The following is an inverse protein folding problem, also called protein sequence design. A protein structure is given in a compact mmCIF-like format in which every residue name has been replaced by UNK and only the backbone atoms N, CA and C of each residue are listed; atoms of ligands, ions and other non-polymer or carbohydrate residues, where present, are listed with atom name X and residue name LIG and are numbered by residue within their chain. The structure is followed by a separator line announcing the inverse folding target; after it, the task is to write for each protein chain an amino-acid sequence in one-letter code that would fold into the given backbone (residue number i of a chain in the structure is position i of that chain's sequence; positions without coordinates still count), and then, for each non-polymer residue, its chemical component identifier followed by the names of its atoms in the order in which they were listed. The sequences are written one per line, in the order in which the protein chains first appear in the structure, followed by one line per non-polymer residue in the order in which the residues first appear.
data_IF_941780678784
#
_entry.id   IF_941780678784
#
_cell.length_a   1.000
_cell.length_b   1.000
_cell.length_c   1.000
_cell.angle_alpha   90.00
_cell.angle_beta   90.00
_cell.angle_gamma   90.00
#
_symmetry.space_group_name_H-M   'P 1'
#
loop_
_entity.id
_entity.type
_entity.pdbx_description
1 polymer ?
#
# COMPACT_ATOMS: atom_id res chain seq x y z
N UNK A 1 -75.65 -63.29 -6.63
CA UNK A 1 -76.30 -62.13 -6.67
C UNK A 1 -75.43 -61.83 -7.94
N UNK A 2 -75.88 -61.99 -9.21
CA UNK A 2 -75.36 -60.82 -10.37
C UNK A 2 -75.25 -59.79 -10.22
N UNK A 3 -74.14 -59.21 -10.65
CA UNK A 3 -74.27 -57.55 -10.19
C UNK A 3 -74.74 -56.43 -11.18
N UNK A 4 -75.92 -55.81 -10.55
CA UNK A 4 -76.72 -54.83 -11.75
C UNK A 4 -75.73 -54.28 -12.64
N UNK A 5 -76.55 -53.77 -14.09
CA UNK A 5 -75.34 -53.11 -15.03
C UNK A 5 -75.28 -51.98 -14.59
N UNK A 6 -75.63 -51.71 -14.18
CA UNK A 6 -75.45 -50.14 -13.42
C UNK A 6 -74.30 -50.29 -12.31
N UNK A 7 -74.14 -50.77 -11.42
CA UNK A 7 -72.91 -51.39 -10.55
C UNK A 7 -71.47 -51.51 -11.45
N UNK A 8 -71.66 -52.38 -12.63
CA UNK A 8 -70.59 -52.82 -13.33
C UNK A 8 -70.45 -51.52 -14.58
N UNK A 9 -70.98 -50.99 -14.74
CA UNK A 9 -71.13 -49.58 -15.23
C UNK A 9 -69.96 -48.18 -14.47
N UNK A 10 -70.44 -48.34 -13.16
CA UNK A 10 -69.72 -47.30 -12.02
C UNK A 10 -68.01 -48.06 -12.19
N UNK A 11 -68.12 -49.67 -11.75
CA UNK A 11 -66.78 -50.02 -11.82
C UNK A 11 -65.64 -49.88 -12.77
N UNK A 12 -66.24 -49.44 -14.17
CA UNK A 12 -65.81 -49.43 -15.44
C UNK A 12 -65.92 -48.01 -15.71
N UNK A 13 -66.08 -46.92 -15.40
CA UNK A 13 -66.46 -45.64 -15.41
C UNK A 13 -64.53 -45.32 -15.44
N UNK A 14 -65.01 -43.83 -16.39
CA UNK A 14 -63.90 -43.03 -16.52
C UNK A 14 -63.28 -42.56 -15.45
N UNK A 15 -63.88 -42.29 -14.25
CA UNK A 15 -63.36 -41.79 -12.91
C UNK A 15 -63.47 -43.40 -12.05
N UNK A 16 -63.60 -44.45 -12.39
CA UNK A 16 -63.35 -45.28 -11.50
C UNK A 16 -62.12 -45.79 -10.58
N UNK A 17 -62.69 -46.27 -9.42
CA UNK A 17 -60.94 -46.65 -8.48
C UNK A 17 -59.70 -47.05 -9.14
N UNK A 18 -59.69 -47.51 -10.36
CA UNK A 18 -58.43 -47.98 -11.48
C UNK A 18 -58.11 -47.02 -11.80
N UNK A 19 -58.71 -46.12 -12.12
CA UNK A 19 -58.38 -45.01 -13.27
C UNK A 19 -58.19 -44.00 -12.26
N UNK A 20 -57.88 -43.95 -10.65
CA UNK A 20 -58.18 -42.60 -10.24
C UNK A 20 -56.60 -41.92 -10.44
N UNK A 21 -55.40 -42.62 -10.37
CA UNK A 21 -54.51 -42.06 -10.73
C UNK A 21 -54.19 -41.31 -11.96
N UNK A 22 -55.04 -41.69 -13.01
CA UNK A 22 -54.84 -41.20 -14.54
C UNK A 22 -55.60 -39.97 -14.30
N UNK A 23 -56.98 -40.01 -13.42
CA UNK A 23 -57.93 -38.54 -13.64
C UNK A 23 -57.02 -37.67 -12.73
N UNK A 24 -56.59 -38.24 -11.55
CA UNK A 24 -55.65 -37.19 -10.47
C UNK A 24 -54.75 -36.28 -11.28
N UNK A 25 -53.81 -36.84 -11.93
CA UNK A 25 -52.94 -36.30 -13.11
C UNK A 25 -53.52 -35.48 -14.37
N UNK A 26 -54.71 -35.67 -15.05
CA UNK A 26 -55.08 -34.58 -15.67
C UNK A 26 -55.89 -33.75 -15.07
N UNK A 27 -56.11 -33.77 -13.80
CA UNK A 27 -56.64 -32.91 -13.08
C UNK A 27 -55.50 -31.81 -12.23
N UNK A 28 -54.20 -32.56 -11.84
CA UNK A 28 -53.04 -31.76 -11.25
C UNK A 28 -52.83 -30.61 -12.77
N UNK A 29 -52.69 -31.80 -14.23
CA UNK A 29 -52.28 -30.61 -15.29
C UNK A 29 -53.45 -29.45 -15.26
N UNK A 30 -54.68 -29.50 -15.28
CA UNK A 30 -55.77 -28.95 -15.31
C UNK A 30 -55.65 -27.63 -14.67
N UNK A 31 -55.17 -28.04 -13.39
CA UNK A 31 -55.23 -27.22 -12.65
C UNK A 31 -53.44 -25.91 -12.43
N UNK A 32 -52.52 -26.49 -13.48
CA UNK A 32 -51.52 -25.56 -14.06
C UNK A 32 -52.05 -25.29 -15.33
N UNK A 33 -52.42 -25.54 -16.00
CA UNK A 33 -53.08 -24.74 -17.56
C UNK A 33 -54.45 -25.91 -18.04
N UNK A 34 -55.28 -25.39 -18.02
CA UNK A 34 -56.45 -25.34 -18.36
C UNK A 34 -56.18 -26.33 -20.41
N UNK A 35 -55.51 -25.07 -20.72
CA UNK A 35 -55.62 -25.52 -22.52
C UNK A 35 -55.21 -27.05 -22.72
N UNK A 36 -53.91 -27.18 -22.09
CA UNK A 36 -53.09 -28.78 -21.95
C UNK A 36 -54.10 -29.76 -21.80
N UNK A 37 -55.21 -29.94 -21.40
CA UNK A 37 -56.37 -31.23 -21.21
C UNK A 37 -57.42 -30.83 -22.33
N UNK A 38 -57.73 -32.16 -23.05
CA UNK A 38 -58.80 -32.35 -23.88
C UNK A 38 -60.18 -31.60 -23.08
N UNK A 39 -60.52 -31.25 -24.37
CA UNK A 39 -61.94 -30.28 -23.87
C UNK A 39 -63.11 -30.94 -23.41
N UNK A 40 -63.32 -32.31 -23.59
CA UNK A 40 -64.06 -33.05 -22.53
C UNK A 40 -63.75 -33.40 -21.22
N UNK A 41 -62.44 -33.54 -20.84
CA UNK A 41 -62.41 -33.21 -19.25
C UNK A 41 -62.41 -31.61 -18.53
N UNK A 42 -62.00 -31.04 -19.35
CA UNK A 42 -61.73 -29.68 -18.97
C UNK A 42 -63.65 -29.23 -18.67
N UNK A 43 -64.44 -29.45 -19.49
CA UNK A 43 -65.93 -29.27 -19.00
C UNK A 43 -66.52 -30.59 -17.91
N UNK A 44 -65.53 -31.22 -18.11
CA UNK A 44 -65.99 -32.23 -16.53
C UNK A 44 -65.57 -31.00 -15.16
N UNK A 45 -64.02 -30.33 -15.56
CA UNK A 45 -63.78 -30.66 -14.33
C UNK A 45 -63.72 -29.31 -13.66
N UNK A 46 -64.85 -28.63 -14.91
CA UNK A 46 -65.52 -26.98 -14.48
C UNK A 46 -66.83 -27.71 -13.61
N UNK A 47 -67.24 -28.47 -13.89
CA UNK A 47 -68.80 -28.97 -13.18
C UNK A 47 -68.68 -29.59 -11.98
N UNK A 48 -67.27 -29.42 -11.32
CA UNK A 48 -66.48 -29.99 -9.91
C UNK A 48 -67.02 -29.17 -8.92
N UNK A 49 -67.88 -29.77 -7.97
CA UNK A 49 -68.11 -28.28 -6.74
C UNK A 49 -66.85 -28.34 -5.89
N UNK A 50 -67.23 -26.43 -5.38
CA UNK A 50 -66.39 -25.90 -5.31
C UNK A 50 -66.61 -26.20 -3.63
N UNK A 51 -65.50 -26.74 -2.72
CA UNK A 51 -66.23 -27.09 -1.55
C UNK A 51 -66.37 -25.35 -0.40
N UNK A 52 -67.69 -25.59 0.34
CA UNK A 52 -68.42 -24.71 0.89
C UNK A 52 -66.92 -23.56 1.50
N UNK A 53 -67.36 -22.32 1.54
CA UNK A 53 -66.21 -21.48 2.14
C UNK A 53 -64.98 -21.38 1.75
N UNK A 54 -64.68 -21.74 0.83
CA UNK A 54 -63.37 -20.94 0.49
C UNK A 54 -63.82 -20.59 -1.36
N UNK A 55 -63.26 -19.06 -1.59
CA UNK A 55 -63.40 -18.60 -3.17
C UNK A 55 -61.48 -19.02 -3.65
N UNK A 56 -60.89 -19.86 -3.03
CA UNK A 56 -59.45 -20.13 -3.36
C UNK A 56 -59.85 -21.16 -4.44
N UNK A 57 -58.97 -21.32 -5.60
CA UNK A 57 -58.82 -22.19 -6.66
C UNK A 57 -57.88 -23.65 -6.16
N UNK A 58 -58.48 -24.54 -6.47
CA UNK A 58 -58.12 -25.61 -5.89
C UNK A 58 -56.40 -25.77 -6.14
N UNK A 59 -55.47 -26.25 -5.05
CA UNK A 59 -54.14 -26.09 -4.93
C UNK A 59 -53.60 -27.45 -5.74
N UNK A 60 -52.54 -27.68 -6.28
CA UNK A 60 -52.08 -28.94 -7.28
C UNK A 60 -51.39 -29.75 -5.85
N UNK A 61 -51.56 -31.38 -6.11
CA UNK A 61 -51.27 -31.70 -4.91
C UNK A 61 -49.55 -32.64 -5.10
N UNK A 62 -49.31 -32.28 -6.43
CA UNK A 62 -47.63 -32.37 -6.60
C UNK A 62 -46.68 -31.32 -6.36
N UNK A 63 -47.41 -29.87 -6.35
CA UNK A 63 -47.47 -28.84 -5.59
C UNK A 63 -46.73 -28.98 -4.18
N UNK A 64 -47.70 -29.20 -3.33
CA UNK A 64 -48.06 -29.77 -1.97
C UNK A 64 -46.92 -30.95 -2.25
N UNK A 65 -46.54 -31.81 -2.78
CA UNK A 65 -45.69 -33.22 -1.97
C UNK A 65 -44.25 -32.59 -2.67
N UNK A 66 -44.15 -31.43 -3.44
CA UNK A 66 -42.86 -30.67 -4.06
C UNK A 66 -42.67 -29.98 -2.57
N UNK A 67 -43.23 -29.04 -2.09
CA UNK A 67 -43.08 -28.23 -0.52
C UNK A 67 -42.84 -29.25 0.00
N UNK A 68 -43.37 -30.31 0.47
CA UNK A 68 -42.88 -31.42 1.72
C UNK A 68 -42.23 -31.95 1.70
N UNK A 69 -41.30 -32.14 0.57
CA UNK A 69 -39.91 -32.58 -0.08
C UNK A 69 -39.25 -31.32 -0.30
N UNK A 70 -39.40 -30.35 -0.20
CA UNK A 70 -38.14 -28.83 -0.15
C UNK A 70 -38.14 -29.28 1.55
N UNK A 71 -38.92 -29.10 2.46
CA UNK A 71 -38.91 -28.87 3.98
C UNK A 71 -38.50 -30.19 4.19
N UNK A 72 -38.48 -31.39 3.60
CA UNK A 72 -37.83 -32.82 3.86
C UNK A 72 -36.11 -32.56 3.29
N UNK A 73 -36.34 -32.05 2.69
CA UNK A 73 -34.78 -31.79 2.12
C UNK A 73 -33.70 -30.56 2.90
N UNK A 74 -34.66 -29.52 3.40
CA UNK A 74 -34.01 -28.18 3.83
C UNK A 74 -33.94 -28.74 5.71
N UNK A 75 -34.64 -29.80 6.17
CA UNK A 75 -34.48 -30.90 6.98
C UNK A 75 -33.48 -30.93 6.68
N UNK A 76 -32.21 -30.62 6.03
CA UNK A 76 -30.82 -30.91 6.80
C UNK A 76 -30.60 -30.84 8.23
N UNK A 77 -30.24 -32.23 8.56
CA UNK A 77 -30.60 -32.02 10.28
C UNK A 77 -29.74 -30.76 10.51
N UNK A 78 -30.87 -30.23 11.40
CA UNK A 78 -30.48 -29.41 12.32
C UNK A 78 -29.79 -30.42 13.58
N UNK A 79 -28.60 -30.96 13.10
CA UNK A 79 -27.58 -31.12 14.01
C UNK A 79 -27.50 -29.87 14.82
N UNK A 80 -27.87 -30.14 16.51
CA UNK A 80 -27.46 -28.93 17.28
C UNK A 80 -26.35 -28.44 17.47
N UNK A 81 -25.45 -27.67 16.35
CA UNK A 81 -24.12 -27.47 16.28
C UNK A 81 -23.77 -27.14 17.91
N UNK A 82 -23.43 -27.87 18.23
CA UNK A 82 -22.53 -27.70 19.57
C UNK A 82 -22.21 -26.27 19.79
N UNK A 83 -22.65 -25.64 20.66
CA UNK A 83 -22.02 -24.35 20.87
C UNK A 83 -20.15 -24.24 20.67
N UNK A 84 -19.50 -25.47 20.89
CA UNK A 84 -18.44 -25.86 20.94
C UNK A 84 -18.00 -25.85 19.09
N UNK A 85 -19.01 -26.24 17.93
CA UNK A 85 -18.40 -26.26 16.60
C UNK A 85 -18.66 -24.84 16.27
N UNK A 86 -19.66 -24.46 16.34
CA UNK A 86 -19.78 -22.66 16.21
C UNK A 86 -18.38 -21.82 16.14
N UNK A 87 -17.82 -21.84 17.76
CA UNK A 87 -16.58 -21.72 18.08
C UNK A 87 -15.74 -21.53 17.54
N UNK A 88 -15.50 -23.53 17.04
CA UNK A 88 -14.58 -23.77 16.54
C UNK A 88 -14.05 -23.22 14.83
N UNK A 89 -15.22 -22.88 14.13
CA UNK A 89 -15.05 -22.38 12.91
C UNK A 89 -14.98 -20.85 12.66
N UNK A 90 -15.50 -20.28 14.01
CA UNK A 90 -15.21 -18.62 14.64
C UNK A 90 -13.57 -18.53 14.50
N UNK A 91 -12.89 -19.71 15.50
CA UNK A 91 -11.54 -19.31 15.63
C UNK A 91 -10.79 -19.67 14.68
N UNK A 92 -10.82 -20.48 14.11
CA UNK A 92 -10.63 -21.25 12.68
C UNK A 92 -9.90 -19.60 11.48
N UNK A 93 -11.16 -19.43 11.71
CA UNK A 93 -11.24 -18.05 10.48
C UNK A 93 -10.37 -16.65 11.32
N UNK A 94 -10.44 -16.47 12.64
CA UNK A 94 -9.83 -15.70 13.51
C UNK A 94 -8.36 -15.96 13.10
N UNK A 95 -7.98 -17.15 13.12
CA UNK A 95 -6.35 -17.50 12.73
C UNK A 95 -6.04 -17.11 11.18
N UNK A 96 -7.27 -17.23 10.78
CA UNK A 96 -7.18 -17.25 8.84
C UNK A 96 -7.02 -15.61 9.01
N UNK A 97 -7.86 -14.78 9.27
CA UNK A 97 -7.75 -12.82 9.75
C UNK A 97 -6.04 -12.67 10.16
N UNK A 98 -5.39 -13.38 11.32
CA UNK A 98 -3.79 -13.21 11.55
C UNK A 98 -3.24 -13.44 10.04
N UNK A 99 -3.13 -14.73 9.91
CA UNK A 99 -2.34 -14.92 8.50
C UNK A 99 -2.79 -13.84 7.59
N UNK A 100 -3.89 -13.52 7.14
CA UNK A 100 -4.41 -12.53 6.20
C UNK A 100 -3.55 -10.93 6.93
N UNK A 101 -3.63 -10.28 7.91
CA UNK A 101 -2.74 -8.77 8.62
C UNK A 101 -1.46 -9.32 8.09
N UNK A 102 -0.83 -10.78 8.33
CA UNK A 102 0.71 -10.73 8.36
C UNK A 102 1.08 -10.72 7.09
N UNK A 103 0.28 -11.36 6.56
CA UNK A 103 0.58 -11.45 4.27
C UNK A 103 0.20 -9.84 4.40
N UNK A 104 -0.33 -8.63 4.50
CA UNK A 104 -0.42 -7.25 4.02
C UNK A 104 0.93 -6.75 4.66
N UNK A 105 1.26 -7.32 6.16
CA UNK A 105 2.65 -6.33 6.75
C UNK A 105 3.95 -6.86 5.80
N UNK A 106 3.95 -8.04 5.24
CA UNK A 106 5.21 -8.62 4.33
C UNK A 106 5.03 -8.46 3.08
N UNK A 107 4.23 -8.17 2.88
CA UNK A 107 4.05 -8.92 1.15
C UNK A 107 3.24 -7.24 0.54
N UNK A 108 2.82 -6.43 1.08
CA UNK A 108 1.48 -5.39 0.63
C UNK A 108 1.88 -4.16 -0.38
N UNK A 109 3.48 -3.62 0.33
CA UNK A 109 4.55 -2.99 -0.41
C UNK A 109 4.49 -3.34 -2.29
N UNK A 110 4.43 -4.73 -2.72
CA UNK A 110 3.87 -5.58 -3.89
C UNK A 110 2.89 -5.15 -4.35
N UNK A 111 1.92 -4.81 -4.14
CA UNK A 111 0.41 -4.44 -4.40
C UNK A 111 0.06 -2.53 -3.95
N UNK A 112 1.01 -2.15 -3.82
CA UNK A 112 1.24 -0.70 -3.70
C UNK A 112 1.31 -0.02 -4.78
N UNK A 113 0.56 1.44 -4.97
CA UNK A 113 0.21 2.34 -6.06
C UNK A 113 1.74 3.17 -6.08
N UNK A 114 2.72 2.53 -6.35
CA UNK A 114 4.11 3.27 -6.24
C UNK A 114 4.62 3.72 -7.56
N UNK A 115 4.37 3.82 -8.66
CA UNK A 115 4.61 3.71 -9.81
C UNK A 115 3.86 4.81 -10.61
N UNK A 116 4.34 6.27 -10.38
CA UNK A 116 3.75 7.65 -10.73
C UNK A 116 3.23 6.84 -12.39
N UNK A 117 4.16 6.71 -13.46
CA UNK A 117 3.67 6.61 -14.45
C UNK A 117 2.60 5.19 -15.29
N UNK A 118 2.04 4.24 -14.21
CA UNK A 118 1.72 3.15 -14.01
C UNK A 118 2.26 2.07 -15.81
N UNK A 119 3.42 1.87 -15.63
CA UNK A 119 4.30 0.92 -16.49
C UNK A 119 4.26 0.19 -15.98
N UNK A 120 4.32 -0.50 -14.42
CA UNK A 120 5.07 -1.44 -13.39
C UNK A 120 3.81 -2.43 -13.74
N UNK A 121 3.92 -3.70 -13.96
CA UNK A 121 2.82 -4.84 -14.32
C UNK A 121 2.31 -4.81 -12.21
N UNK A 122 1.70 -4.90 -12.29
CA UNK A 122 1.08 -5.57 -10.22
C UNK A 122 1.13 -6.86 -10.78
N UNK A 123 2.02 -7.57 -9.59
CA UNK A 123 2.37 -8.82 -9.26
C UNK A 123 1.06 -9.16 -8.70
N UNK A 124 1.01 -10.47 -9.05
CA UNK A 124 -0.68 -11.47 -8.54
C UNK A 124 0.04 -11.81 -7.05
N UNK A 125 -0.59 -11.09 -5.86
CA UNK A 125 0.24 -11.31 -4.54
C UNK A 125 -0.82 -12.49 -4.04
N UNK A 126 -1.29 -13.62 -3.72
CA UNK A 126 -2.11 -14.56 -3.39
C UNK A 126 -2.28 -14.50 -1.68
N UNK A 127 -1.30 -14.08 -1.43
CA UNK A 127 -1.45 -13.72 0.21
C UNK A 127 -1.92 -12.74 1.05
N UNK A 128 -2.51 -11.97 -0.01
CA UNK A 128 -3.60 -10.93 0.34
C UNK A 128 -5.02 -10.73 -0.26
N UNK A 129 -5.34 -12.62 -0.72
CA UNK A 129 -6.68 -12.72 -0.95
C UNK A 129 -7.03 -13.28 -0.19
N UNK A 130 -8.41 -13.14 0.34
CA UNK A 130 -9.36 -13.60 1.15
C UNK A 130 -9.51 -15.40 0.72
N UNK A 131 -9.59 -15.93 -0.41
CA UNK A 131 -9.88 -17.23 -0.65
C UNK A 131 -8.48 -18.03 -0.23
N UNK A 132 -7.21 -17.31 -0.40
CA UNK A 132 -5.77 -17.81 -0.37
C UNK A 132 -5.79 -18.23 1.54
N UNK A 133 -6.62 -17.63 2.58
CA UNK A 133 -6.71 -17.85 3.93
C UNK A 133 -7.96 -18.60 3.99
N UNK A 134 -8.84 -19.06 3.28
CA UNK A 134 -10.23 -19.73 3.18
C UNK A 134 -11.32 -18.75 3.71
N UNK A 135 -10.75 -17.51 3.22
CA UNK A 135 -12.42 -16.64 3.49
C UNK A 135 -12.77 -16.15 2.30
N UNK A 136 -14.15 -15.76 2.42
CA UNK A 136 -14.97 -15.40 1.59
C UNK A 136 -16.16 -14.34 2.01
N UNK A 137 -16.52 -13.96 0.67
CA UNK A 137 -17.26 -12.82 0.77
C UNK A 137 -18.23 -12.75 2.11
N UNK A 138 -18.44 -13.86 2.22
CA UNK A 138 -19.96 -13.85 2.78
C UNK A 138 -19.00 -13.59 4.95
N UNK A 139 -17.84 -13.41 4.88
CA UNK A 139 -17.40 -13.51 6.18
C UNK A 139 -16.63 -11.77 6.33
N UNK A 140 -17.67 -11.07 4.78
CA UNK A 140 -16.86 -9.75 5.68
C UNK A 140 -17.82 -8.49 6.72
N UNK A 141 -18.57 -9.15 6.81
CA UNK A 141 -19.46 -8.58 7.83
C UNK A 141 -19.48 -9.36 9.20
N UNK A 142 -18.72 -10.71 9.13
CA UNK A 142 -18.40 -11.13 11.01
C UNK A 142 -17.52 -10.20 11.17
N UNK A 143 -17.24 -10.38 12.80
CA UNK A 143 -16.29 -9.42 13.57
C UNK A 143 -15.22 -10.04 14.32
N UNK A 144 -13.91 -9.61 13.88
CA UNK A 144 -13.13 -10.77 14.50
C UNK A 144 -12.27 -9.79 15.47
N UNK A 145 -11.61 -10.02 16.26
CA UNK A 145 -10.54 -9.52 17.29
C UNK A 145 -9.10 -9.27 16.15
N UNK A 146 -8.86 -8.23 16.46
CA UNK A 146 -7.72 -7.08 15.75
C UNK A 146 -6.69 -7.16 16.32
N UNK A 147 -6.48 -8.17 17.45
CA UNK A 147 -4.74 -8.21 17.75
C UNK A 147 -3.94 -6.87 17.96
N UNK A 148 -2.63 -7.05 17.52
CA UNK A 148 -1.93 -6.12 17.51
C UNK A 148 -1.55 -5.27 15.95
N UNK A 149 -3.44 -4.95 15.43
CA UNK A 149 -3.43 -4.42 14.31
C UNK A 149 -4.04 -2.79 14.82
N UNK A 150 -3.15 -2.19 14.88
CA UNK A 150 -3.34 -0.64 15.12
C UNK A 150 -4.07 0.47 14.68
N UNK A 151 -5.23 0.56 15.10
CA UNK A 151 -6.18 1.36 14.29
C UNK A 151 -7.26 1.99 15.31
N UNK A 152 -7.20 1.52 16.70
CA UNK A 152 -8.19 2.00 17.86
C UNK A 152 -9.14 1.33 17.70
N UNK A 153 -9.50 -0.42 17.25
CA UNK A 153 -10.59 -1.01 17.91
C UNK A 153 -9.97 -2.20 18.32
N UNK A 154 -10.64 -2.66 19.28
CA UNK A 154 -9.70 -4.20 19.62
C UNK A 154 -10.55 -5.17 18.85
N UNK A 155 -11.80 -4.79 18.42
CA UNK A 155 -12.23 -5.95 16.93
C UNK A 155 -13.35 -4.81 16.32
N UNK A 156 -13.27 -5.92 15.03
CA UNK A 156 -13.99 -5.03 13.76
C UNK A 156 -14.15 -6.12 12.54
N UNK A 157 -15.05 -5.76 12.04
CA UNK A 157 -15.54 -6.62 10.84
C UNK A 157 -14.09 -7.03 10.03
N UNK A 158 -14.49 -8.04 9.16
CA UNK A 158 -13.60 -8.50 7.97
C UNK A 158 -13.05 -7.52 7.02
N UNK A 159 -14.24 -6.76 6.49
CA UNK A 159 -14.48 -5.52 5.53
C UNK A 159 -13.51 -4.54 6.35
N UNK A 160 -13.74 -3.49 7.33
CA UNK A 160 -12.89 -3.09 8.15
C UNK A 160 -11.54 -3.26 8.02
N UNK A 161 -11.14 -4.26 8.65
CA UNK A 161 -9.89 -5.00 8.66
C UNK A 161 -9.37 -4.46 7.21
N UNK A 162 -9.86 -5.32 6.38
CA UNK A 162 -8.72 -5.39 5.01
C UNK A 162 -8.66 -3.68 4.33
N UNK A 163 -10.12 -3.20 4.60
CA UNK A 163 -10.33 -1.69 4.42
C UNK A 163 -8.40 -0.64 5.15
N UNK A 164 -8.60 -1.21 6.07
CA UNK A 164 -7.10 -0.70 7.10
C UNK A 164 -5.82 -0.98 6.58
N UNK A 165 -6.28 -2.31 5.88
CA UNK A 165 -4.77 -2.88 5.39
C UNK A 165 -4.86 -2.85 4.30
N UNK A 166 -5.52 -2.31 3.17
CA UNK A 166 -5.26 -1.74 1.81
C UNK A 166 -5.08 -0.53 2.04
N UNK A 167 -5.39 0.64 2.31
CA UNK A 167 -4.85 1.86 3.17
C UNK A 167 -3.87 2.13 3.28
N UNK A 168 -3.04 1.53 4.46
CA UNK A 168 -2.30 1.35 4.83
C UNK A 168 -0.60 0.47 4.26
N UNK A 169 -1.05 -0.24 3.51
CA UNK A 169 0.34 -1.06 3.04
C UNK A 169 0.17 -1.15 1.55
N UNK A 170 -0.74 -0.82 0.96
CA UNK A 170 -1.54 -1.24 -0.52
C UNK A 170 -1.32 0.49 -1.37
N UNK A 171 -1.21 1.47 -0.55
CA UNK A 171 -1.84 3.09 -0.72
C UNK A 171 -0.53 3.34 -1.75
N UNK A 172 -0.33 5.24 -1.59
CA UNK A 172 0.94 5.63 -1.91
C UNK A 172 2.42 5.45 -1.39
N UNK A 173 1.75 4.80 -0.53
CA UNK A 173 3.39 4.40 0.28
C UNK A 173 3.49 2.02 0.85
N UNK A 174 4.18 1.96 0.07
CA UNK A 174 4.71 0.76 0.02
C UNK A 174 5.96 0.25 1.37
N UNK A 175 5.53 -0.32 2.74
CA UNK A 175 6.99 -0.53 3.42
C UNK A 175 7.71 -1.94 3.67
N UNK A 176 9.00 -1.78 3.54
CA UNK A 176 9.87 -3.16 3.84
C UNK A 176 9.90 -3.13 5.14
N UNK A 177 9.46 -3.92 6.18
CA UNK A 177 10.10 -4.21 7.78
C UNK A 177 10.15 -5.16 8.36
N UNK A 178 9.27 -5.70 7.83
CA UNK A 178 8.87 -7.54 8.51
C UNK A 178 10.60 -8.06 8.73
N UNK A 179 11.01 -7.91 7.39
CA UNK A 179 12.30 -8.47 7.55
C UNK A 179 13.81 -8.20 9.11
N UNK A 180 13.15 -7.34 9.67
CA UNK A 180 13.88 -6.16 11.01
C UNK A 180 14.13 -7.87 11.81
N UNK A 181 14.57 -8.10 12.84
CA UNK A 181 14.79 -9.31 13.30
C UNK A 181 14.57 -8.54 15.01
N UNK A 182 14.46 -7.39 15.15
CA UNK A 182 13.77 -6.51 16.47
C UNK A 182 12.71 -6.61 16.52
N UNK A 183 11.75 -7.18 17.39
CA UNK A 183 10.38 -7.10 17.18
C UNK A 183 9.97 -5.81 17.77
N UNK A 184 11.05 -4.98 18.28
CA UNK A 184 10.28 -3.57 19.13
C UNK A 184 10.19 -2.34 18.03
N UNK A 185 11.41 -2.69 17.07
CA UNK A 185 11.50 -1.85 15.94
C UNK A 185 10.53 -2.37 14.46
N UNK A 186 9.75 -3.43 14.59
CA UNK A 186 8.79 -4.01 13.95
C UNK A 186 7.56 -3.34 14.37
N UNK A 187 7.43 -3.51 15.84
CA UNK A 187 6.02 -2.89 16.71
C UNK A 187 6.03 -1.49 16.40
N UNK A 188 7.16 -0.81 16.16
CA UNK A 188 7.33 1.05 16.08
C UNK A 188 6.45 1.21 14.80
N UNK A 189 7.42 0.65 13.97
CA UNK A 189 6.72 0.75 12.28
C UNK A 189 5.08 0.36 12.15
N UNK A 190 4.97 -0.47 12.86
CA UNK A 190 3.30 -1.24 12.64
C UNK A 190 2.64 -0.33 13.42
N UNK A 191 2.94 0.17 15.03
CA UNK A 191 2.40 1.82 15.45
C UNK A 191 1.88 2.99 14.46
N UNK A 192 3.01 3.16 13.69
CA UNK A 192 2.98 4.57 13.22
C UNK A 192 1.83 4.58 11.80
N UNK A 193 2.63 3.27 11.40
CA UNK A 193 1.87 3.01 9.85
C UNK A 193 0.15 2.80 10.10
N UNK A 194 -0.34 2.13 11.18
CA UNK A 194 -1.84 1.17 10.74
C UNK A 194 -2.33 2.56 11.86
N UNK A 195 -1.81 3.40 13.15
CA UNK A 195 -3.05 4.16 13.67
C UNK A 195 -2.62 5.64 12.41
N UNK A 196 -2.33 5.61 11.58
CA UNK A 196 -1.94 6.98 10.68
C UNK A 196 -2.78 6.34 9.05
N UNK A 197 -2.98 4.97 8.73
CA UNK A 197 -3.09 4.41 7.96
C UNK A 197 -2.18 4.92 7.04
N UNK A 198 -1.21 4.91 6.61
CA UNK A 198 -0.25 6.06 5.74
C UNK A 198 -0.54 6.72 5.11
N UNK A 199 -1.71 7.67 5.74
CA UNK A 199 -2.11 8.91 5.80
C UNK A 199 -2.63 9.91 6.58
N UNK A 200 -1.51 10.72 7.05
CA UNK A 200 -1.86 12.27 7.40
C UNK A 200 -2.76 13.20 7.13
N UNK A 201 -3.90 13.33 7.97
CA UNK A 201 -4.42 14.53 7.56
C UNK A 201 -3.72 15.84 7.82
N UNK A 202 -2.78 16.13 7.09
CA UNK A 202 -2.28 17.62 6.55
C UNK A 202 -3.37 18.67 7.14
N UNK A 203 -3.43 19.73 8.11
CA UNK A 203 -4.20 21.07 7.61
C UNK A 203 -3.40 21.77 7.00
N UNK A 204 -4.33 22.75 6.25
CA UNK A 204 -4.44 23.34 4.88
C UNK A 204 -3.04 24.12 4.87
N UNK A 205 -2.21 24.79 6.07
CA UNK A 205 -1.13 25.29 5.95
C UNK A 205 -0.55 24.82 5.64
N UNK A 206 0.08 23.62 5.95
CA UNK A 206 1.34 22.24 5.84
C UNK A 206 0.90 21.77 4.21
N UNK A 207 -0.77 21.69 3.45
CA UNK A 207 -0.72 21.49 2.14
C UNK A 207 -0.07 22.49 1.32
N UNK A 208 -0.59 23.76 2.04
CA UNK A 208 0.31 24.91 0.72
C UNK A 208 1.40 25.37 1.04
N UNK A 209 2.50 25.04 2.15
CA UNK A 209 3.64 25.09 2.18
C UNK A 209 4.70 23.80 1.31
N UNK A 210 3.93 22.43 1.12
CA UNK A 210 4.37 21.77 0.68
C UNK A 210 3.98 22.37 -1.39
N UNK A 211 2.58 22.60 -1.44
CA UNK A 211 2.54 23.34 -2.89
C UNK A 211 3.72 24.13 -3.45
N UNK A 212 4.02 25.25 -2.36
CA UNK A 212 4.97 26.13 -2.68
C UNK A 212 5.77 25.58 -3.11
N UNK A 213 6.38 24.52 -2.31
CA UNK A 213 7.80 24.08 -2.50
C UNK A 213 7.85 23.12 -4.08
N UNK A 214 6.93 22.62 -4.27
CA UNK A 214 6.54 21.96 -5.92
C UNK A 214 6.69 23.13 -6.69
N UNK A 215 5.94 24.16 -6.52
CA UNK A 215 6.05 25.13 -7.61
C UNK A 215 7.65 25.79 -7.35
N UNK A 216 7.92 26.00 -6.57
CA UNK A 216 9.47 26.56 -6.86
C UNK A 216 11.12 25.29 -7.38
N UNK A 217 10.69 23.96 -7.10
CA UNK A 217 11.38 23.37 -7.61
C UNK A 217 10.94 22.87 -9.05
N UNK A 218 9.99 23.17 -9.73
CA UNK A 218 8.90 23.01 -10.56
C UNK A 218 9.88 24.27 -12.06
N UNK A 219 9.95 25.67 -11.02
CA UNK A 219 9.66 26.75 -11.99
C UNK A 219 11.10 27.19 -11.92
N UNK A 220 11.50 26.65 -11.18
CA UNK A 220 13.22 26.89 -11.28
C UNK A 220 14.02 26.20 -12.69
N UNK A 221 13.10 24.55 -12.88
CA UNK A 221 13.52 23.22 -13.67
C UNK A 221 12.99 24.13 -15.05
N UNK A 222 11.96 24.78 -15.17
CA UNK A 222 11.15 25.49 -16.28
C UNK A 222 12.55 26.41 -16.64
N UNK A 223 12.53 27.64 -15.95
CA UNK A 223 12.88 28.78 -16.00
C UNK A 223 14.80 28.37 -16.55
N UNK A 224 15.34 27.62 -16.29
CA UNK A 224 16.96 26.94 -16.56
C UNK A 224 16.54 26.28 -17.98
N UNK A 225 15.75 25.18 -18.05
CA UNK A 225 15.50 24.90 -19.43
C UNK A 225 15.04 25.98 -20.61
N UNK A 226 14.44 27.00 -20.41
CA UNK A 226 14.10 27.72 -21.03
C UNK A 226 15.18 28.88 -21.52
N UNK A 227 15.53 29.51 -20.25
CA UNK A 227 17.23 29.82 -20.56
C UNK A 227 18.25 29.49 -21.23
N UNK A 228 19.24 28.50 -20.92
CA UNK A 228 20.19 27.65 -21.04
C UNK A 228 19.76 26.62 -21.83
N UNK A 229 19.30 26.44 -23.24
CA UNK A 229 18.66 25.43 -23.67
C UNK A 229 20.08 24.89 -24.61
N UNK A 230 19.99 23.42 -24.11
CA UNK A 230 21.18 22.19 -24.47
C UNK A 230 22.46 22.39 -23.27
N UNK A 231 22.24 22.98 -22.22
CA UNK A 231 23.13 22.58 -21.47
C UNK A 231 22.71 22.07 -20.21
N UNK A 232 23.95 21.05 -19.80
CA UNK A 232 23.24 19.95 -18.87
C UNK A 232 23.24 20.73 -17.68
N UNK A 233 22.02 20.61 -16.94
CA UNK A 233 21.55 20.97 -15.56
C UNK A 233 21.07 20.02 -14.45
N UNK A 234 21.08 18.41 -15.36
CA UNK A 234 20.65 17.70 -14.58
C UNK A 234 19.44 17.81 -13.69
N UNK A 235 18.31 18.02 -14.30
CA UNK A 235 17.32 18.80 -13.71
C UNK A 235 16.71 17.67 -12.85
N UNK A 236 15.23 18.09 -12.30
CA UNK A 236 14.69 17.11 -10.93
C UNK A 236 12.94 16.97 -11.56
N UNK A 237 13.00 17.39 -12.84
CA UNK A 237 11.88 17.22 -13.41
C UNK A 237 11.09 15.90 -13.47
N UNK A 238 10.01 15.48 -13.10
CA UNK A 238 9.16 14.09 -12.84
C UNK A 238 10.02 13.76 -11.14
N UNK A 239 10.52 14.55 -10.63
CA UNK A 239 10.64 14.22 -8.84
C UNK A 239 10.98 15.19 -8.39
N UNK A 240 10.11 15.78 -8.08
CA UNK A 240 10.13 17.60 -7.60
C UNK A 240 9.63 18.17 -6.30
N UNK A 241 8.71 16.53 -5.80
CA UNK A 241 8.49 16.04 -4.67
C UNK A 241 9.53 15.54 -3.57
N UNK A 242 10.90 15.65 -4.52
CA UNK A 242 12.42 15.39 -3.46
C UNK A 242 12.75 16.39 -2.94
N UNK A 243 12.04 18.03 -3.32
CA UNK A 243 12.20 19.04 -2.57
C UNK A 243 11.28 19.23 -1.01
N UNK A 244 9.74 19.06 -0.68
CA UNK A 244 8.92 18.78 0.31
C UNK A 244 9.97 17.53 0.84
N UNK A 245 10.47 16.35 0.75
CA UNK A 245 10.85 15.24 1.17
C UNK A 245 12.42 15.85 1.84
N UNK A 246 13.33 16.39 1.37
CA UNK A 246 14.67 17.16 2.17
C UNK A 246 14.02 18.25 3.31
N UNK A 247 13.52 19.14 2.55
CA UNK A 247 12.91 20.01 3.66
C UNK A 247 12.11 19.36 4.99
N UNK A 248 11.37 18.55 4.75
CA UNK A 248 11.03 17.71 5.81
C UNK A 248 11.60 16.98 6.80
N UNK A 249 12.76 16.38 6.02
CA UNK A 249 13.87 15.82 7.24
C UNK A 249 14.48 16.64 7.66
N UNK A 250 15.01 17.69 7.26
CA UNK A 250 15.85 18.97 7.88
C UNK A 250 14.18 19.46 9.22
N UNK A 251 13.68 19.93 8.91
CA UNK A 251 12.88 20.46 9.43
C UNK A 251 12.50 19.65 10.91
N UNK A 252 12.23 18.75 10.38
CA UNK A 252 11.70 16.91 11.76
C UNK A 252 13.15 17.17 12.94
N UNK A 253 14.52 17.20 11.70
CA UNK A 253 15.76 16.79 12.63
C UNK A 253 15.76 17.85 13.66
N UNK A 254 15.98 18.96 13.10
CA UNK A 254 16.02 20.12 13.56
C UNK A 254 14.96 19.97 15.04
N UNK A 255 14.00 19.67 14.82
CA UNK A 255 12.29 19.99 15.85
C UNK A 255 13.22 18.37 16.88
N UNK A 256 14.07 17.41 16.46
CA UNK A 256 14.25 16.53 17.09
C UNK A 256 15.77 16.99 18.17
N UNK A 257 16.44 17.99 17.65
CA UNK A 257 17.42 18.71 18.22
C UNK A 257 19.19 18.36 17.72
N UNK A 258 18.63 18.35 16.27
CA UNK A 258 19.93 18.10 15.20
C UNK A 258 20.38 19.65 15.07
N UNK A 259 22.07 19.84 15.12
CA UNK A 259 22.28 21.04 14.98
C UNK A 259 23.19 21.23 13.37
N UNK A 260 23.71 20.16 13.34
CA UNK A 260 24.04 20.10 12.02
C UNK A 260 24.20 19.09 11.08
N UNK A 261 23.62 18.84 9.69
CA UNK A 261 22.80 17.98 8.89
C UNK A 261 23.98 18.56 7.38
N UNK A 262 24.55 16.72 7.14
CA UNK A 262 25.69 16.87 6.09
C UNK A 262 24.98 16.16 5.17
N UNK A 263 24.81 16.47 3.76
CA UNK A 263 24.01 15.99 2.41
C UNK A 263 25.30 15.48 1.87
N UNK A 264 24.92 14.52 1.21
CA UNK A 264 25.71 13.62 0.32
C UNK A 264 24.51 13.39 -1.01
N UNK A 265 24.95 14.23 -2.16
CA UNK A 265 24.11 13.45 -3.19
C UNK A 265 24.70 13.78 -4.34
N UNK A 266 24.20 13.18 -5.69
CA UNK A 266 24.69 12.64 -6.86
C UNK A 266 24.03 14.01 -7.46
N UNK A 267 24.01 13.78 -9.04
CA UNK A 267 23.87 15.19 -9.52
C UNK A 267 22.33 15.57 -10.04
N UNK A 268 21.06 14.43 -10.07
CA UNK A 268 19.81 14.78 -10.12
C UNK A 268 19.76 15.78 -9.49
N UNK A 269 18.91 16.93 -9.17
CA UNK A 269 18.36 17.67 -8.73
C UNK A 269 18.95 18.17 -7.65
N UNK A 270 20.53 18.68 -8.09
CA UNK A 270 21.34 19.39 -6.55
C UNK A 270 21.41 20.78 -7.05
N UNK A 271 21.22 21.47 -8.36
CA UNK A 271 21.09 22.72 -8.32
C UNK A 271 19.69 23.04 -7.67
N UNK A 272 18.69 22.46 -7.71
CA UNK A 272 17.25 23.03 -7.26
C UNK A 272 17.44 22.58 -5.68
N UNK A 273 18.31 21.83 -5.21
CA UNK A 273 18.37 21.53 -3.81
C UNK A 273 19.31 23.12 -2.99
N UNK A 274 20.67 23.20 -4.37
CA UNK A 274 21.37 24.44 -3.58
C UNK A 274 20.36 26.14 -3.70
N UNK A 275 19.68 25.98 -4.57
CA UNK A 275 18.94 26.99 -4.52
C UNK A 275 17.38 27.20 -3.51
N UNK A 276 17.04 25.84 -3.74
CA UNK A 276 15.15 26.10 -2.69
C UNK A 276 15.16 25.60 -1.62
N UNK A 277 16.55 24.56 -1.02
CA UNK A 277 16.89 24.29 0.47
C UNK A 277 17.87 24.95 1.02
N UNK A 278 19.37 25.09 0.49
CA UNK A 278 20.11 25.84 0.98
C UNK A 278 20.59 27.21 0.48
N UNK A 279 19.91 28.10 0.09
CA UNK A 279 19.68 29.45 0.21
C UNK A 279 20.80 29.63 -0.71
N UNK A 280 21.68 29.21 -1.37
CA UNK A 280 22.41 29.84 -2.60
C UNK A 280 22.16 31.03 -3.67
N UNK A 281 22.48 31.86 -3.32
CA UNK A 281 21.96 33.00 -4.16
C UNK A 281 21.80 32.68 -6.20
N UNK A 282 20.51 32.54 -6.29
CA UNK A 282 20.11 32.36 -8.04
C UNK A 282 20.96 33.08 -8.95
N UNK A 283 21.84 34.33 -8.61
CA UNK A 283 22.38 35.15 -9.32
C UNK A 283 24.01 34.26 -9.69
N UNK A 284 24.42 33.72 -8.45
CA UNK A 284 25.69 33.34 -8.46
C UNK A 284 25.69 31.66 -9.35
N UNK A 285 24.16 31.39 -9.19
CA UNK A 285 24.43 30.36 -9.84
C UNK A 285 23.89 30.49 -11.67
N UNK A 286 23.10 31.28 -11.82
CA UNK A 286 23.19 31.72 -13.15
C UNK A 286 24.58 32.55 -13.91
N UNK A 287 25.53 33.00 -12.98
CA UNK A 287 27.43 33.77 -13.36
C UNK A 287 27.50 31.66 -13.76
N UNK A 288 27.60 30.72 -13.00
CA UNK A 288 28.12 29.19 -13.41
C UNK A 288 27.16 29.30 -14.83
N UNK A 289 26.06 29.57 -14.73
CA UNK A 289 25.46 28.88 -16.37
C UNK A 289 26.15 29.64 -17.89
N UNK A 290 26.36 30.82 -17.21
CA UNK A 290 27.01 32.00 -18.57
C UNK A 290 28.35 31.95 -18.53
N UNK A 291 29.32 31.36 -17.58
CA UNK A 291 30.43 30.99 -17.65
C UNK A 291 31.21 32.33 -17.00
N UNK A 292 30.65 33.07 -16.23
CA UNK A 292 31.27 34.06 -15.86
C UNK A 292 31.89 33.42 -14.32
N UNK A 293 31.55 32.65 -13.45
CA UNK A 293 32.20 32.12 -12.24
C UNK A 293 33.81 31.96 -12.68
N UNK A 294 34.71 33.04 -11.77
CA UNK A 294 36.06 32.48 -12.18
C UNK A 294 36.34 31.63 -10.54
N UNK A 295 36.81 30.42 -10.60
CA UNK A 295 36.99 29.81 -9.28
C UNK A 295 38.70 30.80 -8.68
N UNK A 296 38.01 31.18 -7.56
CA UNK A 296 39.33 31.69 -6.46
C UNK A 296 40.22 31.13 -6.13
N UNK A 297 40.40 29.75 -6.10
CA UNK A 297 41.59 29.09 -6.32
C UNK A 297 41.66 27.53 -6.86
N UNK A 298 42.59 27.10 -7.46
CA UNK A 298 42.89 25.54 -8.28
C UNK A 298 42.40 25.75 -9.72
N UNK A 299 41.81 24.58 -10.22
CA UNK A 299 41.40 24.64 -11.43
C UNK A 299 39.73 24.70 -11.62
N UNK A 300 38.77 24.93 -10.17
CA UNK A 300 37.90 24.76 -10.64
C UNK A 300 36.76 23.22 -10.98
N UNK A 301 35.95 22.96 -10.92
CA UNK A 301 35.17 21.92 -11.17
C UNK A 301 33.90 22.79 -11.82
N UNK A 302 32.98 21.53 -12.11
CA UNK A 302 31.84 21.81 -12.92
C UNK A 302 30.47 21.98 -11.86
N UNK A 303 29.97 23.13 -11.93
CA UNK A 303 28.68 23.75 -11.00
C UNK A 303 27.79 22.60 -10.38
N UNK A 304 27.96 21.57 -10.73
CA UNK A 304 26.68 20.06 -10.15
C UNK A 304 27.95 19.02 -9.19
N UNK A 305 29.19 19.79 -8.89
CA UNK A 305 29.88 18.79 -8.25
C UNK A 305 30.42 19.92 -6.97
N UNK A 306 30.06 21.36 -6.69
CA UNK A 306 30.06 22.06 -6.16
C UNK A 306 29.83 21.64 -4.26
N UNK A 307 30.23 21.68 -3.50
CA UNK A 307 29.53 22.05 -2.06
C UNK A 307 28.77 23.27 -1.62
N UNK A 308 28.09 23.31 -1.15
CA UNK A 308 27.93 24.41 -0.02
C UNK A 308 27.50 24.82 1.40
N UNK A 309 27.55 25.49 1.78
CA UNK A 309 26.81 25.40 3.56
C UNK A 309 26.11 26.98 3.59
N UNK A 310 25.57 26.67 4.67
CA UNK A 310 24.34 27.51 5.03
C UNK A 310 23.90 27.46 6.32
N UNK A 311 23.60 28.28 6.84
CA UNK A 311 22.80 28.14 8.22
C UNK A 311 20.90 28.14 8.28
N UNK A 312 20.47 27.68 8.64
CA UNK A 312 18.82 27.40 8.41
C UNK A 312 17.78 27.01 9.50
N UNK A 313 16.74 28.27 9.66
CA UNK A 313 16.59 28.70 10.77
C UNK A 313 15.24 27.10 10.81
N UNK A 314 15.27 26.60 12.11
CA UNK A 314 14.14 25.22 12.40
C UNK A 314 13.47 25.15 13.29
N UNK A 315 12.37 24.68 13.55
CA UNK A 315 11.61 24.71 14.86
C UNK A 315 12.98 24.70 16.14
N UNK A 316 14.07 23.54 16.21
CA UNK A 316 14.84 23.44 17.05
C UNK A 316 15.72 25.04 17.13
N UNK A 317 15.89 25.55 16.23
CA UNK A 317 16.99 26.64 16.74
C UNK A 317 17.51 26.88 15.38
N UNK A 318 18.92 27.35 15.23
CA UNK A 318 19.62 27.74 13.90
C UNK A 318 20.29 26.19 13.80
N UNK A 319 20.05 25.73 12.71
CA UNK A 319 21.30 24.39 12.05
C UNK A 319 21.91 24.65 10.96
N UNK A 320 22.86 24.62 10.76
CA UNK A 320 23.99 23.87 9.87
C UNK A 320 23.91 23.21 9.15
N UNK A 321 23.57 23.60 7.65
CA UNK A 321 23.92 22.56 6.44
C UNK A 321 24.85 22.90 5.80
N UNK A 322 25.39 21.72 5.59
CA UNK A 322 26.64 21.57 4.40
C UNK A 322 26.63 20.29 3.43
N UNK A 323 26.42 21.09 2.41
CA UNK A 323 26.55 19.62 1.22
C UNK A 323 27.47 19.31 0.68
N UNK A 324 28.08 18.45 1.25
CA UNK A 324 29.31 17.81 0.44
C UNK A 324 29.74 17.92 -1.21
N UNK A 325 31.18 18.07 -1.51
CA UNK A 325 31.57 18.19 -3.31
C UNK A 325 31.93 16.52 -3.35
N UNK A 326 31.33 16.27 -4.69
CA UNK A 326 31.13 15.17 -4.94
C UNK A 326 32.02 15.11 -6.23
N UNK A 327 32.81 13.83 -6.88
CA UNK A 327 33.29 14.06 -8.50
C UNK A 327 31.99 13.23 -8.90
N UNK A 328 31.95 13.26 -10.56
CA UNK A 328 31.31 12.39 -11.25
C UNK A 328 31.15 10.91 -10.74
N UNK A 329 31.81 10.54 -9.98
CA UNK A 329 31.75 8.84 -9.87
C UNK A 329 30.67 9.05 -8.57
N UNK A 330 29.68 8.12 -9.08
CA UNK A 330 28.08 8.03 -7.98
C UNK A 330 28.79 7.49 -7.10
N UNK A 331 27.78 7.40 -5.95
CA UNK A 331 28.23 6.63 -4.90
C UNK A 331 29.47 6.89 -3.88
N UNK A 332 30.32 6.79 -4.23
CA UNK A 332 31.82 7.58 -3.58
C UNK A 332 31.67 8.71 -2.63
N UNK A 333 30.80 9.43 -2.71
CA UNK A 333 30.48 10.33 -1.66
C UNK A 333 30.00 10.10 -0.70
N UNK A 334 29.18 9.31 -0.47
CA UNK A 334 28.36 8.29 0.52
C UNK A 334 28.99 8.67 1.74
N UNK A 335 30.02 7.51 2.01
CA UNK A 335 31.09 7.03 3.15
C UNK A 335 31.97 8.49 3.33
N UNK A 336 32.49 9.48 2.60
CA UNK A 336 32.98 10.49 2.65
C UNK A 336 31.73 11.47 3.45
N UNK A 337 30.69 11.74 3.41
CA UNK A 337 29.71 12.07 4.27
C UNK A 337 29.78 11.81 5.51
N UNK A 338 29.18 10.39 5.44
CA UNK A 338 29.69 9.66 6.68
C UNK A 338 31.04 9.95 7.77
N UNK A 339 31.58 9.97 6.91
CA UNK A 339 33.03 10.05 8.34
C UNK A 339 33.13 11.74 7.90
N UNK A 340 32.53 13.15 7.31
CA UNK A 340 32.01 13.92 7.80
C UNK A 340 31.61 13.96 9.21
N UNK A 341 30.56 13.93 9.34
CA UNK A 341 28.70 13.45 10.25
C UNK A 341 30.26 12.83 11.39
N UNK A 342 30.78 12.34 11.15
CA UNK A 342 31.56 10.95 12.48
C UNK A 342 32.54 12.40 13.25
N UNK A 343 33.27 13.05 12.29
CA UNK A 343 34.25 13.68 12.59
C UNK A 343 33.60 14.94 13.24
N UNK A 344 32.52 15.39 13.02
CA UNK A 344 31.70 16.56 13.51
C UNK A 344 31.10 15.74 14.77
N UNK A 345 30.39 14.67 14.84
CA UNK A 345 30.12 14.14 16.03
C UNK A 345 30.96 13.78 17.07
N UNK A 346 32.31 13.53 16.56
CA UNK A 346 33.65 13.60 17.59
C UNK A 346 34.08 15.03 18.62
N UNK A 347 34.08 16.29 17.62
CA UNK A 347 34.44 17.42 17.66
C UNK A 347 33.18 18.31 18.70
N UNK A 348 31.77 17.37 18.75
CA UNK A 348 30.49 17.97 19.44
C UNK A 348 30.50 17.09 20.66
N UNK A 349 31.32 15.88 20.93
CA UNK A 349 31.30 15.11 22.00
C UNK A 349 29.76 14.69 21.97
N UNK A 350 29.35 14.06 20.53
CA UNK A 350 28.13 13.56 20.32
C UNK A 350 28.61 12.16 20.04
N UNK A 351 28.42 11.22 21.03
CA UNK A 351 28.59 9.54 21.34
C UNK A 351 27.54 8.82 20.44
N UNK A 352 26.26 9.49 20.53
CA UNK A 352 25.34 8.81 20.51
C UNK A 352 24.80 8.89 18.60
N UNK A 353 24.96 10.10 18.14
CA UNK A 353 24.45 10.77 16.90
C UNK A 353 23.33 11.48 16.81
N UNK A 354 22.97 12.02 18.38
CA UNK A 354 21.89 12.97 18.42
C UNK A 354 21.88 14.30 18.14
N UNK A 355 23.17 14.81 17.52
CA UNK A 355 23.21 16.36 17.15
C UNK A 355 23.53 16.60 15.81
N UNK A 356 24.55 15.28 15.43
CA UNK A 356 24.85 15.75 14.29
C UNK A 356 24.15 14.33 12.86
N UNK A 357 23.35 14.65 11.57
CA UNK A 357 23.08 14.07 10.96
C UNK A 357 23.89 13.50 9.74
N UNK A 358 23.45 12.42 8.62
CA UNK A 358 23.96 12.47 7.99
C UNK A 358 22.78 11.99 7.01
N UNK A 359 22.55 12.67 5.86
CA UNK A 359 21.77 12.52 4.91
C UNK A 359 22.01 11.96 3.24
N UNK A 360 22.35 10.93 2.91
CA UNK A 360 22.71 10.47 1.66
C UNK A 360 21.57 10.52 0.55
N UNK A 361 21.57 10.96 -0.55
CA UNK A 361 21.07 11.07 -1.79
C UNK A 361 21.57 10.41 -3.33
N UNK A 362 20.63 9.24 -3.62
CA UNK A 362 20.95 7.89 -4.54
C UNK A 362 20.51 8.45 -5.62
N UNK A 363 20.69 7.55 -6.78
CA UNK A 363 20.07 7.16 -8.12
C UNK A 363 19.55 5.93 -7.92
N UNK A 364 18.79 5.20 -8.34
CA UNK A 364 18.45 4.34 -8.46
C UNK A 364 19.27 3.03 -8.81
N UNK A 365 20.03 3.05 -10.27
CA UNK A 365 20.62 2.71 -10.78
C UNK A 365 22.16 2.05 -10.44
N UNK A 366 22.88 3.91 -9.89
CA UNK A 366 24.10 3.41 -8.76
C UNK A 366 24.04 3.05 -7.69
N UNK A 367 22.55 3.08 -7.32
CA UNK A 367 22.62 2.47 -5.56
C UNK A 367 22.87 1.10 -5.48
N UNK A 368 22.19 0.59 -6.39
CA UNK A 368 22.03 -0.91 -7.06
C UNK A 368 23.42 -1.59 -7.39
N UNK A 369 24.09 -0.80 -8.35
CA UNK A 369 24.84 -1.55 -8.95
C UNK A 369 26.50 -1.45 -8.11
N UNK A 370 26.76 -0.21 -7.30
CA UNK A 370 28.19 0.57 -6.61
C UNK A 370 28.30 -0.41 -5.72
N UNK A 371 29.62 -1.00 -5.83
CA UNK A 371 29.85 -2.29 -4.31
C UNK A 371 30.11 -1.01 -3.39
N UNK A 372 30.57 0.55 -3.62
CA UNK A 372 30.55 1.48 -2.04
C UNK A 372 29.47 1.35 -0.81
N UNK A 373 27.95 1.24 -1.97
CA UNK A 373 26.90 1.67 -1.02
C UNK A 373 26.79 0.30 -0.37
N UNK A 374 26.98 -0.85 -0.62
CA UNK A 374 27.25 -1.98 0.31
C UNK A 374 28.57 -2.04 1.29
N UNK A 375 29.48 -1.13 1.31
CA UNK A 375 30.59 -0.86 1.98
C UNK A 375 30.01 -0.11 3.45
N UNK A 376 29.40 0.76 3.12
CA UNK A 376 28.87 2.14 4.01
C UNK A 376 27.78 1.72 4.80
N UNK A 377 26.64 0.53 4.57
CA UNK A 377 26.14 0.17 4.82
C UNK A 377 26.67 -0.56 6.14
N UNK A 378 27.55 -1.66 5.62
CA UNK A 378 28.46 -2.67 6.27
C UNK A 378 28.95 -1.53 7.73
N UNK A 379 29.40 -0.62 7.59
CA UNK A 379 29.85 0.03 8.60
C UNK A 379 29.27 1.13 9.20
N UNK A 380 27.85 1.51 8.53
CA UNK A 380 26.85 2.04 9.61
C UNK A 380 27.07 1.44 11.26
N UNK A 381 26.55 0.37 11.39
CA UNK A 381 26.90 -0.24 12.72
C UNK A 381 28.29 -0.10 13.45
N UNK A 382 29.48 0.25 12.67
CA UNK A 382 31.02 -0.75 13.51
C UNK A 382 31.74 0.26 14.53
N UNK A 383 31.87 0.46 15.34
CA UNK A 383 32.30 1.45 16.45
C UNK A 383 33.06 2.58 16.05
N UNK A 384 34.13 2.17 14.85
CA UNK A 384 35.07 3.21 14.16
C UNK A 384 34.24 4.26 13.30
N UNK A 385 33.12 3.39 12.94
CA UNK A 385 32.26 4.60 11.63
C UNK A 385 31.08 4.54 12.04
N UNK A 386 30.21 4.30 13.22
CA UNK A 386 29.21 4.61 13.92
C UNK A 386 28.52 6.03 13.76
N UNK A 387 27.66 6.37 13.30
CA UNK A 387 26.88 7.62 13.11
C UNK A 387 25.47 8.05 13.93
N UNK A 388 25.21 7.44 14.46
CA UNK A 388 23.81 7.16 14.69
C UNK A 388 22.97 6.93 13.34
N UNK A 389 22.52 6.05 12.61
CA UNK A 389 22.22 5.87 11.62
C UNK A 389 22.22 7.00 10.23
N UNK A 390 21.78 7.30 8.92
CA UNK A 390 22.26 7.44 8.23
C UNK A 390 20.74 7.42 7.50
N UNK A 391 19.96 8.88 6.86
CA UNK A 391 19.58 8.94 6.30
C UNK A 391 19.48 8.57 4.72
N UNK A 392 18.44 7.38 4.15
CA UNK A 392 18.54 7.31 3.03
C UNK A 392 17.50 7.79 1.61
N UNK A 393 18.33 8.46 1.03
CA UNK A 393 17.14 9.21 -0.14
C UNK A 393 17.27 8.59 -1.41
N UNK A 394 16.71 7.84 -1.83
CA UNK A 394 16.94 7.23 -3.63
C UNK A 394 15.58 8.05 -4.61
N UNK A 395 16.35 8.70 -5.07
CA UNK A 395 15.69 8.97 -6.63
C UNK A 395 14.99 8.08 -7.47
N UNK A 396 14.29 7.26 -7.23
CA UNK A 396 13.89 5.97 -8.31
C UNK A 396 13.23 6.54 -9.59
N UNK A 397 14.16 7.12 -10.44
CA UNK A 397 12.95 7.67 -11.63
C UNK A 397 12.72 6.08 -12.63
N UNK A 398 13.38 5.06 -12.10
CA UNK A 398 12.94 3.83 -13.06
C UNK A 398 14.07 3.76 -14.49
N UNK A 399 15.01 4.64 -14.16
CA UNK A 399 16.06 4.78 -15.66
C UNK A 399 17.02 5.22 -15.24
N UNK A 400 18.48 4.19 -15.35
CA UNK A 400 20.03 4.26 -15.31
C UNK A 400 19.76 5.17 -16.94
N UNK A 401 20.57 6.41 -16.91
CA UNK A 401 20.83 7.07 -18.41
C UNK A 401 20.19 6.46 -19.40
N UNK A 402 20.28 5.20 -19.96
CA UNK A 402 19.74 4.94 -21.21
C UNK A 402 19.01 2.88 -20.80
N UNK A 403 18.96 2.69 -19.65
CA UNK A 403 19.17 1.24 -18.98
C UNK A 403 17.68 1.64 -18.52
N UNK A 404 16.48 1.35 -18.46
CA UNK A 404 15.17 1.10 -18.32
C UNK A 404 14.90 0.10 -17.65
N UNK A 405 15.28 -1.52 -18.23
CA UNK A 405 14.80 -2.69 -17.91
C UNK A 405 15.49 -2.51 -16.61
N UNK A 406 14.67 -3.23 -15.53
CA UNK A 406 15.60 -3.32 -14.57
C UNK A 406 16.01 -4.83 -14.45
N UNK A 407 16.02 -5.76 -14.89
CA UNK A 407 16.62 -6.93 -15.38
C UNK A 407 18.18 -6.72 -15.91
N UNK A 408 18.35 -5.47 -16.79
CA UNK A 408 19.88 -5.08 -17.01
C UNK A 408 20.19 -4.04 -16.19
N UNK A 409 20.13 -3.80 -14.77
CA UNK A 409 20.56 -2.76 -13.96
C UNK A 409 20.52 -3.38 -12.50
N UNK A 410 19.64 -4.42 -12.09
CA UNK A 410 19.66 -4.72 -11.17
C UNK A 410 19.02 -6.75 -11.04
N UNK A 411 19.65 -7.52 -9.91
CA UNK A 411 18.90 -8.76 -9.96
C UNK A 411 17.62 -8.80 -8.88
N UNK A 412 17.36 -7.08 -8.04
CA UNK A 412 16.85 -8.00 -7.39
C UNK A 412 15.37 -6.85 -7.51
N UNK A 413 14.11 -7.33 -6.90
CA UNK A 413 13.03 -6.12 -7.11
C UNK A 413 12.90 -4.87 -7.05
N UNK A 414 13.30 -4.56 -6.27
CA UNK A 414 13.89 -2.86 -5.58
C UNK A 414 15.34 -2.80 -5.81
N UNK A 415 15.81 -1.89 -6.13
CA UNK A 415 16.81 -1.24 -6.20
C UNK A 415 17.68 -0.68 -4.82
N UNK A 416 16.75 -1.04 -3.72
CA UNK A 416 16.98 -0.65 -2.83
C UNK A 416 16.95 -1.98 -1.76
N UNK A 417 17.13 -3.08 -2.10
CA UNK A 417 17.29 -4.51 -1.63
C UNK A 417 18.62 -4.29 -0.92
N UNK A 418 19.82 -3.65 -1.25
CA UNK A 418 20.90 -3.48 -0.16
C UNK A 418 21.07 -3.41 1.30
N UNK A 419 19.78 -2.38 0.93
CA UNK A 419 19.73 -1.84 2.68
C UNK A 419 19.51 -2.72 3.73
N UNK A 420 19.01 -3.80 3.28
CA UNK A 420 18.22 -5.29 4.07
C UNK A 420 19.27 -5.85 4.90
N UNK A 421 21.09 -5.89 4.08
CA UNK A 421 21.88 -6.34 4.74
C UNK A 421 22.03 -5.85 5.92
N UNK A 422 21.51 -4.88 6.26
CA UNK A 422 21.73 -4.26 7.70
C UNK A 422 20.32 -4.09 8.66
N UNK A 423 19.59 -5.03 8.13
CA UNK A 423 17.71 -4.70 8.46
C UNK A 423 17.61 -3.40 8.41
N UNK A 424 17.80 -2.93 7.65
CA UNK A 424 17.30 -1.04 7.32
C UNK A 424 15.69 -1.36 6.84
N UNK A 425 15.03 -0.64 7.75
CA UNK A 425 13.38 -0.38 6.80
C UNK A 425 13.41 0.18 6.13
N UNK A 426 12.64 0.50 4.83
CA UNK A 426 13.09 0.71 3.44
C UNK A 426 10.99 1.08 3.29
N UNK A 427 10.95 2.46 2.93
CA UNK A 427 9.37 2.85 2.64
C UNK A 427 9.97 3.27 1.38
N UNK A 428 9.05 2.90 0.22
CA UNK A 428 8.60 3.46 -1.03
C UNK A 428 7.63 4.01 -0.87
N UNK A 429 7.79 4.91 -1.86
CA UNK A 429 6.48 5.79 -2.05
C UNK A 429 6.47 6.92 -3.40
N UNK A 430 5.20 6.72 -3.63
CA UNK A 430 5.03 7.37 -5.00
C UNK A 430 5.13 8.93 -4.93
N UNK A 431 5.65 9.64 -6.13
CA UNK A 431 6.48 10.34 -6.19
C UNK A 431 5.51 11.44 -6.71
N UNK A 432 4.22 11.13 -7.30
CA UNK A 432 2.98 12.04 -7.62
C UNK A 432 1.90 11.92 -5.99
N UNK A 433 2.34 11.49 -4.86
CA UNK A 433 1.82 12.11 -3.74
C UNK A 433 2.45 12.49 -2.77
N UNK A 434 2.63 14.13 -2.43
CA UNK A 434 3.67 14.99 -1.96
C UNK A 434 3.33 14.63 -0.67
N UNK A 435 2.14 14.20 -0.46
CA UNK A 435 1.46 14.17 1.23
C UNK A 435 2.35 13.26 1.65
N UNK A 436 2.21 12.02 0.98
CA UNK A 436 2.89 10.54 1.47
C UNK A 436 3.85 10.84 1.57
N UNK A 437 4.94 11.81 0.54
CA UNK A 437 6.47 11.74 0.76
C UNK A 437 6.62 12.50 1.93
N UNK A 438 6.20 13.46 2.35
CA UNK A 438 6.18 14.31 3.85
C UNK A 438 5.91 13.26 4.96
N UNK A 439 5.22 12.10 4.63
CA UNK A 439 4.20 11.63 5.78
C UNK A 439 5.72 10.53 6.05
N UNK A 440 6.29 9.68 4.80
CA UNK A 440 7.65 9.08 4.91
C UNK A 440 8.80 9.85 5.42
N UNK A 441 8.75 11.03 4.76
CA UNK A 441 9.66 11.70 5.63
C UNK A 441 9.74 11.61 7.08
N UNK A 442 8.59 12.08 7.62
CA UNK A 442 8.33 12.09 8.99
C UNK A 442 9.18 10.94 9.92
N UNK A 443 8.10 9.74 9.00
CA UNK A 443 8.42 8.25 10.13
C UNK A 443 9.92 8.09 9.57
N UNK A 444 11.29 8.20 8.46
CA UNK A 444 12.08 7.77 8.19
C UNK A 444 13.04 8.52 9.33
N UNK A 445 12.49 10.16 9.57
CA UNK A 445 13.29 10.99 10.68
C UNK A 445 13.10 10.38 11.97
N UNK A 446 12.28 10.32 12.39
CA UNK A 446 11.56 9.64 13.53
C UNK A 446 12.38 8.27 14.20
N UNK A 447 12.09 6.91 13.19
CA UNK A 447 13.24 5.78 13.09
C UNK A 447 14.40 5.88 13.53
N UNK A 448 15.00 6.76 12.61
CA UNK A 448 16.49 7.36 13.02
C UNK A 448 16.81 7.77 14.19
N UNK A 449 15.84 8.77 14.93
CA UNK A 449 16.06 9.70 15.70
C UNK A 449 15.94 8.48 17.33
N UNK A 450 14.67 7.98 16.78
CA UNK A 450 14.36 6.78 18.34
C UNK A 450 14.99 5.39 18.23
N UNK A 451 15.46 5.11 16.98
CA UNK A 451 16.08 3.69 17.31
C UNK A 451 17.92 3.42 16.75
N UNK A 452 18.12 4.30 16.26
CA UNK A 452 19.44 4.93 16.05
C UNK A 452 19.85 3.87 15.00
#
# INVERSE_FOLDING_TARGET
MSESIMERMWRTGHISAGNASYVEELYEQYLQDPAEVPEQWRSYFETLPLVEGTNAPDISHSTVKDHFLLLAKNQARVVPVSAASINSEHERKQFAVGELINGYRRQGHLKANLDPLGLEEKLDVPLLTLEHHKLSAADLDTRFQTGNLFFGHSEASLREIVDVLESTYCGSVGVEYMHITDEAEQMWVQQRMESARSELAFGDGVKRRILDRLIAAEGLGKYLGSKYPGTKRFGLEGAESFIPCIAELIHRAGSSGVVETVIGMAHRGRINLLVNLMGKDPADVFDEFEGRYEPGFGSGDVKYHQGFSSNLMTPGGEMHLALGFNPSHLEIAAPVIVGSVRARMDRREDSAGDKVLAINIHGDAAFAGQGVVMETFQASQTRGFYTGGTVHVVINNQIGYTVSDPADSRSTHYCTEVAKMVQAPVLHVNGDDPEAVVFVSQLAMDYRMEIK
#
